data_IF_658318513207
#
_entry.id   IF_658318513207
#
_cell.length_a   1.000
_cell.length_b   1.000
_cell.length_c   1.000
_cell.angle_alpha   90.00
_cell.angle_beta   90.00
_cell.angle_gamma   90.00
#
_symmetry.space_group_name_H-M   'P 1'
#
loop_
_entity.id
_entity.type
_entity.pdbx_description
1 polymer ?
#
# COMPACT_ATOMS: atom_id res chain seq x y z
N UNK A 1 1.90 28.03 -24.37
CA UNK A 1 1.75 26.59 -23.53
C UNK A 1 2.18 25.78 -23.26
N UNK A 2 3.56 25.75 -22.77
CA UNK A 2 4.54 25.41 -22.49
C UNK A 2 4.25 25.25 -20.78
N UNK A 3 3.80 23.97 -20.01
CA UNK A 3 4.22 23.88 -18.64
C UNK A 3 3.25 23.65 -17.72
N UNK A 4 2.01 23.34 -18.55
CA UNK A 4 0.80 23.14 -17.63
C UNK A 4 -0.03 21.70 -17.89
N UNK A 5 0.41 20.95 -18.29
CA UNK A 5 0.10 19.31 -19.35
C UNK A 5 0.64 18.30 -17.51
N UNK A 6 1.77 18.97 -17.36
CA UNK A 6 2.63 18.66 -15.80
C UNK A 6 1.68 19.00 -14.23
N UNK A 7 0.94 19.58 -14.94
CA UNK A 7 0.50 20.36 -13.31
C UNK A 7 -1.49 20.22 -12.73
N UNK A 8 -1.83 19.45 -13.95
CA UNK A 8 -3.35 18.61 -13.86
C UNK A 8 -3.43 17.70 -13.42
N UNK A 9 -4.21 18.33 -12.09
CA UNK A 9 -4.92 17.16 -10.85
C UNK A 9 -5.95 16.49 -11.55
N UNK A 10 -6.06 15.42 -11.33
CA UNK A 10 -7.20 14.29 -11.46
C UNK A 10 -8.21 14.70 -10.35
N UNK A 11 -9.85 14.98 -11.14
CA UNK A 11 -10.70 15.11 -9.66
C UNK A 11 -11.92 15.60 -10.89
N UNK A 12 -13.02 15.71 -10.07
CA UNK A 12 -14.13 16.54 -10.55
C UNK A 12 -14.19 17.33 -10.73
N UNK A 13 -14.21 18.21 -11.82
CA UNK A 13 -14.30 19.77 -11.95
C UNK A 13 -15.58 20.19 -12.87
N UNK A 14 -16.37 21.49 -12.14
CA UNK A 14 -17.57 22.25 -12.56
C UNK A 14 -16.77 23.04 -13.56
N UNK A 15 -16.95 23.01 -14.97
CA UNK A 15 -16.70 24.22 -15.98
C UNK A 15 -17.77 24.84 -16.87
N UNK A 16 -17.80 26.11 -16.90
CA UNK A 16 -18.79 26.51 -17.93
C UNK A 16 -18.34 26.76 -19.25
N UNK A 17 -19.53 26.64 -19.57
CA UNK A 17 -18.91 26.80 -21.36
C UNK A 17 -18.82 28.65 -21.46
N UNK A 18 -18.86 29.54 -20.41
CA UNK A 18 -18.06 30.82 -20.39
C UNK A 18 -16.60 31.15 -19.92
N UNK A 19 -16.24 29.63 -19.64
CA UNK A 19 -14.62 30.15 -19.36
C UNK A 19 -14.17 30.26 -20.57
N UNK A 20 -12.79 30.96 -20.27
CA UNK A 20 -11.53 31.29 -21.18
C UNK A 20 -10.74 29.81 -21.00
N UNK A 21 -9.83 29.50 -21.83
CA UNK A 21 -8.93 28.34 -21.57
C UNK A 21 -8.55 28.35 -20.61
N UNK A 22 -7.44 29.73 -20.56
CA UNK A 22 -6.63 29.92 -19.17
C UNK A 22 -7.15 29.80 -17.79
N UNK A 23 -8.45 30.13 -17.73
CA UNK A 23 -9.37 29.99 -16.59
C UNK A 23 -9.71 28.50 -15.72
N UNK A 24 -9.45 27.57 -17.08
CA UNK A 24 -9.97 26.27 -17.14
C UNK A 24 -8.71 25.81 -16.83
N UNK A 25 -7.58 26.00 -17.67
CA UNK A 25 -6.28 25.48 -16.88
C UNK A 25 -5.80 26.20 -15.51
N UNK A 26 -6.07 26.76 -15.18
CA UNK A 26 -6.05 27.57 -14.07
C UNK A 26 -6.60 26.60 -12.69
N UNK A 27 -8.42 26.33 -13.00
CA UNK A 27 -9.12 25.70 -12.34
C UNK A 27 -8.10 24.34 -12.53
N UNK A 28 -7.66 23.33 -13.19
CA UNK A 28 -6.92 22.33 -13.27
C UNK A 28 -5.90 22.17 -12.42
N UNK A 29 -4.84 23.10 -12.54
CA UNK A 29 -3.93 23.33 -11.93
C UNK A 29 -3.75 23.61 -10.71
N UNK A 30 -4.90 24.16 -9.61
CA UNK A 30 -5.03 24.41 -8.75
C UNK A 30 -5.44 23.36 -7.80
N UNK A 31 -6.12 22.22 -8.34
CA UNK A 31 -6.55 21.19 -7.81
C UNK A 31 -7.98 21.36 -6.63
N UNK A 32 -8.30 22.21 -7.25
CA UNK A 32 -10.26 22.78 -6.74
C UNK A 32 -11.14 21.95 -7.44
N UNK A 33 -10.80 20.91 -7.53
CA UNK A 33 -11.88 19.55 -8.23
C UNK A 33 -11.69 18.51 -7.13
N UNK A 34 -13.10 18.30 -6.55
CA UNK A 34 -13.67 17.13 -6.00
C UNK A 34 -12.60 15.80 -6.42
N UNK A 35 -11.71 15.39 -5.59
CA UNK A 35 -11.01 14.00 -6.09
C UNK A 35 -11.55 13.00 -6.19
N UNK A 36 -11.68 12.53 -7.12
CA UNK A 36 -12.60 10.90 -7.77
C UNK A 36 -11.79 9.95 -7.20
N UNK A 37 -12.58 9.39 -5.64
CA UNK A 37 -11.56 8.42 -4.90
C UNK A 37 -12.58 7.00 -5.38
N UNK A 38 -12.08 6.29 -5.23
CA UNK A 38 -12.79 4.31 -5.20
C UNK A 38 -12.26 3.65 -4.06
N UNK A 39 -12.66 3.36 -3.30
CA UNK A 39 -12.48 2.26 -1.77
C UNK A 39 -11.94 0.93 -2.70
N UNK A 40 -10.82 0.75 -2.43
CA UNK A 40 -10.16 -0.71 -3.02
C UNK A 40 -9.81 -1.80 -1.72
N UNK A 41 -10.45 -2.50 -1.27
CA UNK A 41 -10.32 -3.76 -0.21
C UNK A 41 -9.32 -4.91 -0.42
N UNK A 42 -8.16 -4.32 0.22
CA UNK A 42 -7.33 -5.42 0.28
C UNK A 42 -7.31 -6.67 1.17
N UNK A 43 -8.12 -7.82 0.66
CA UNK A 43 -8.37 -8.67 1.73
C UNK A 43 -7.38 -9.72 1.83
N UNK A 44 -7.58 -9.87 3.60
CA UNK A 44 -6.79 -10.62 4.06
C UNK A 44 -6.13 -12.13 3.63
N UNK A 45 -4.54 -12.62 3.50
CA UNK A 45 -4.65 -13.54 2.63
C UNK A 45 -4.50 -13.76 1.15
N UNK A 46 -4.46 -12.43 0.51
CA UNK A 46 -4.20 -11.57 -0.59
C UNK A 46 -2.62 -11.79 -0.85
N UNK A 47 -2.19 -12.18 -1.99
CA UNK A 47 -0.93 -11.88 -2.41
C UNK A 47 -0.58 -10.51 -3.10
N UNK A 48 0.83 -9.64 -2.86
CA UNK A 48 0.56 -8.74 -3.39
C UNK A 48 0.40 -8.51 -4.82
N UNK A 49 0.53 -10.20 -5.88
CA UNK A 49 -0.43 -9.77 -7.13
C UNK A 49 -1.32 -10.35 -7.34
N UNK A 50 -2.19 -10.57 -6.48
CA UNK A 50 -3.73 -10.62 -6.67
C UNK A 50 -4.23 -8.87 -5.95
N UNK A 51 -3.50 -8.86 -5.21
CA UNK A 51 -4.19 -7.46 -4.86
C UNK A 51 -3.32 -5.90 -6.24
N UNK A 52 -2.33 -6.17 -6.58
CA UNK A 52 -1.96 -5.35 -8.15
C UNK A 52 -3.10 -6.15 -9.49
N UNK A 53 -3.26 -7.25 -9.24
CA UNK A 53 -4.44 -7.36 -10.38
C UNK A 53 -6.12 -7.03 -9.94
N UNK A 54 -6.46 -6.68 -8.84
CA UNK A 54 -7.25 -5.79 -8.50
C UNK A 54 -7.24 -4.52 -8.80
N UNK A 55 -6.32 -4.66 -8.54
CA UNK A 55 -6.27 -2.39 -8.65
C UNK A 55 -6.03 -2.07 -10.36
N UNK A 56 -6.08 -3.13 -11.33
CA UNK A 56 -5.76 -2.66 -12.02
C UNK A 56 -7.34 -2.99 -13.01
N UNK A 57 -8.33 -4.00 -12.33
CA UNK A 57 -9.47 -4.33 -12.93
C UNK A 57 -10.11 -3.39 -12.26
N UNK A 58 -9.85 -2.47 -11.11
CA UNK A 58 -10.43 -1.57 -10.60
C UNK A 58 -10.39 -0.62 -11.35
N UNK A 59 -9.81 -0.17 -12.25
CA UNK A 59 -9.01 0.96 -13.06
C UNK A 59 -8.52 1.63 -12.07
N UNK A 60 -7.48 1.54 -11.04
CA UNK A 60 -7.07 2.38 -10.85
C UNK A 60 -5.23 2.89 -10.77
N UNK A 61 -5.16 1.28 -11.20
CA UNK A 61 -3.46 1.35 -12.06
C UNK A 61 -3.88 0.99 -13.78
N UNK A 62 -3.12 1.07 -14.44
CA UNK A 62 -3.55 0.93 -15.87
C UNK A 62 -2.55 -0.39 -16.24
N UNK A 63 -1.55 -0.83 -15.55
CA UNK A 63 -0.68 -1.96 -15.17
C UNK A 63 -0.20 -2.07 -13.83
N UNK A 64 -0.09 -3.72 -13.32
CA UNK A 64 0.70 -4.09 -12.47
C UNK A 64 2.49 -3.82 -12.03
N UNK A 65 2.64 -3.46 -13.35
CA UNK A 65 4.57 -3.38 -13.79
C UNK A 65 5.47 -2.84 -12.66
N UNK A 66 4.90 -1.12 -12.84
CA UNK A 66 5.55 -0.40 -11.78
C UNK A 66 5.00 -0.95 -9.84
N UNK A 67 3.73 -1.12 -9.67
CA UNK A 67 3.43 -1.57 -8.52
C UNK A 67 4.39 -2.74 -7.60
N UNK A 68 4.45 -3.98 -9.00
CA UNK A 68 5.32 -5.32 -8.75
C UNK A 68 6.50 -4.62 -8.11
N UNK A 69 7.22 -4.14 -8.80
CA UNK A 69 8.51 -3.57 -9.14
C UNK A 69 8.74 -2.91 -7.73
N UNK A 70 8.09 -2.26 -7.75
CA UNK A 70 8.40 -1.01 -6.08
C UNK A 70 8.18 -2.39 -4.95
N UNK A 71 7.11 -2.75 -5.08
CA UNK A 71 7.21 -4.07 -4.01
C UNK A 71 8.32 -5.28 -4.09
N UNK A 72 9.10 -5.20 -5.09
CA UNK A 72 10.28 -6.34 -5.24
C UNK A 72 10.73 -5.96 -4.22
N UNK A 73 11.40 -4.63 -4.68
CA UNK A 73 12.77 -3.86 -4.09
C UNK A 73 12.47 -3.13 -2.64
N UNK A 74 11.29 -2.71 -2.35
CA UNK A 74 11.05 -1.97 -1.14
C UNK A 74 11.79 -0.86 -0.63
N UNK A 75 13.05 -0.34 -1.47
CA UNK A 75 14.09 0.27 -1.20
C UNK A 75 13.20 2.01 -1.26
N UNK A 76 12.37 2.31 -2.15
CA UNK A 76 11.93 3.36 -2.31
C UNK A 76 10.97 4.05 -1.27
N UNK A 77 10.71 2.79 -0.02
CA UNK A 77 9.96 3.25 1.37
C UNK A 77 10.88 3.04 2.32
N UNK A 78 12.19 2.70 2.60
CA UNK A 78 12.98 3.27 3.49
C UNK A 78 12.88 3.91 4.47
N UNK A 79 12.41 5.02 4.18
CA UNK A 79 11.77 5.71 5.22
C UNK A 79 10.75 5.41 6.18
N UNK A 80 10.31 4.47 6.39
CA UNK A 80 9.19 3.55 6.80
C UNK A 80 9.95 2.68 7.89
N UNK A 81 9.63 2.73 9.39
CA UNK A 81 10.30 1.61 10.43
C UNK A 81 10.36 0.13 9.89
N UNK A 82 8.68 -0.15 9.56
CA UNK A 82 8.93 -1.42 9.14
C UNK A 82 9.30 -2.11 8.08
N UNK A 83 9.86 -0.92 7.53
CA UNK A 83 10.44 -1.42 5.94
C UNK A 83 11.81 -1.37 5.99
N UNK A 84 12.05 -0.54 6.92
CA UNK A 84 13.88 -1.02 7.03
C UNK A 84 14.29 -1.90 7.89
N UNK A 85 13.25 -2.72 9.01
CA UNK A 85 13.33 -4.19 9.54
C UNK A 85 13.69 -4.85 8.35
N UNK A 86 12.71 -5.16 7.65
CA UNK A 86 13.05 -6.37 5.95
C UNK A 86 13.49 -6.14 5.67
N UNK A 87 14.06 -4.87 5.25
CA UNK A 87 15.70 -4.34 4.28
C UNK A 87 16.80 -5.17 5.11
N UNK A 88 16.67 -5.21 6.14
CA UNK A 88 17.92 -5.62 7.01
C UNK A 88 17.86 -7.07 7.47
N UNK A 89 16.43 -7.77 7.25
CA UNK A 89 16.30 -9.04 8.04
C UNK A 89 17.62 -10.02 6.54
N UNK A 90 17.61 -10.78 7.47
CA UNK A 90 18.45 -11.96 6.90
C UNK A 90 18.24 -12.44 5.24
N UNK A 91 16.74 -13.18 5.71
CA UNK A 91 15.99 -13.37 4.52
C UNK A 91 15.75 -12.81 3.46
N UNK A 92 16.45 -11.50 3.44
CA UNK A 92 15.65 -10.40 2.45
C UNK A 92 15.83 -11.28 1.01
N UNK A 93 16.88 -11.51 0.78
CA UNK A 93 17.35 -12.05 -0.80
C UNK A 93 16.47 -12.77 -1.09
N UNK A 94 16.07 -14.07 -0.68
CA UNK A 94 15.03 -15.11 -0.97
C UNK A 94 13.46 -14.36 -1.23
N UNK A 95 13.53 -13.32 -0.92
CA UNK A 95 12.06 -13.09 -0.66
C UNK A 95 11.90 -12.38 -2.04
N UNK A 96 10.40 -13.02 -2.84
CA UNK A 96 9.74 -12.94 -4.48
C UNK A 96 9.76 -11.62 -4.23
N UNK A 97 9.01 -10.82 -2.87
CA UNK A 97 8.51 -9.06 -3.46
C UNK A 97 9.05 -9.06 -1.54
N UNK A 98 9.56 -8.06 -1.26
CA UNK A 98 10.05 -6.99 -0.14
C UNK A 98 9.14 -7.00 0.57
N UNK A 99 8.23 -6.50 0.21
CA UNK A 99 6.82 -5.93 0.78
C UNK A 99 5.66 -7.05 1.11
N UNK A 100 6.32 -8.03 0.78
CA UNK A 100 5.42 -9.54 1.03
C UNK A 100 4.70 -9.51 2.93
N UNK A 101 3.63 -8.92 3.11
CA UNK A 101 3.59 -8.63 4.33
C UNK A 101 3.62 -7.41 4.62
N UNK A 102 4.13 -6.51 4.08
CA UNK A 102 3.74 -5.49 4.93
C UNK A 102 3.35 -4.44 4.65
N UNK A 103 1.92 -4.63 3.34
CA UNK A 103 0.87 -4.13 3.12
C UNK A 103 -0.82 -4.37 3.97
N UNK A 104 -0.86 -3.82 5.05
CA UNK A 104 -2.27 -4.07 5.67
C UNK A 104 -3.75 -4.67 5.25
N UNK A 105 -4.00 -5.58 5.42
CA UNK A 105 -5.28 -5.52 4.72
C UNK A 105 -6.64 -4.65 5.89
N UNK A 106 -7.20 -4.03 4.27
CA UNK A 106 -8.14 -2.64 5.06
C UNK A 106 -8.56 -2.24 3.92
N UNK A 107 -10.09 -1.60 4.01
CA UNK A 107 -10.45 -0.77 2.59
C UNK A 107 -9.82 0.82 2.77
N UNK A 108 -9.17 0.62 1.63
CA UNK A 108 -8.33 2.04 1.55
C UNK A 108 -9.03 3.40 0.20
N UNK A 109 -9.51 4.31 0.55
CA UNK A 109 -10.05 5.21 -0.55
C UNK A 109 -8.70 6.04 -1.18
N UNK A 110 -8.66 5.34 -2.60
CA UNK A 110 -7.70 6.00 -3.06
C UNK A 110 -7.81 6.47 -4.65
N UNK A 111 -7.42 7.63 -4.57
CA UNK A 111 -7.35 8.50 -5.66
C UNK A 111 -7.41 7.78 -7.25
N UNK A 112 -8.14 8.42 -8.05
CA UNK A 112 -8.12 8.04 -9.15
C UNK A 112 -6.90 8.70 -10.31
N UNK A 113 -5.90 8.00 -10.38
CA UNK A 113 -4.66 8.91 -11.29
C UNK A 113 -3.54 8.93 -9.74
N UNK A 114 -3.65 7.86 -8.85
CA UNK A 114 -2.34 7.93 -7.59
C UNK A 114 -1.80 7.08 -8.57
N UNK A 115 -0.18 7.37 -8.07
CA UNK A 115 1.13 6.58 -8.68
C UNK A 115 1.13 5.74 -7.57
N UNK A 116 1.47 4.49 -8.23
CA UNK A 116 1.67 2.90 -7.75
C UNK A 116 2.68 3.31 -6.23
N UNK A 117 3.25 4.27 -6.39
CA UNK A 117 4.47 4.85 -5.39
C UNK A 117 3.16 5.58 -4.28
N UNK A 118 1.93 6.03 -4.44
CA UNK A 118 1.17 7.13 -3.31
C UNK A 118 0.60 5.85 -2.67
N UNK A 119 -0.04 4.75 -3.59
CA UNK A 119 -1.18 3.86 -3.37
C UNK A 119 -0.07 2.76 -2.29
N UNK A 120 1.06 2.66 -2.64
CA UNK A 120 1.95 1.80 -1.73
C UNK A 120 2.37 2.41 -0.37
N UNK A 121 2.94 4.01 -0.19
CA UNK A 121 2.93 4.75 0.83
C UNK A 121 1.51 4.59 1.87
N UNK A 122 0.51 4.72 1.41
CA UNK A 122 -0.69 4.24 2.16
C UNK A 122 -0.56 3.41 2.50
N UNK A 123 -1.05 2.45 2.10
CA UNK A 123 -0.61 0.52 2.62
C UNK A 123 -0.04 0.50 3.94
N UNK A 124 1.42 0.77 3.65
CA UNK A 124 2.55 0.44 4.41
C UNK A 124 2.19 1.76 5.40
N UNK A 125 1.64 3.28 5.69
CA UNK A 125 1.19 3.71 6.65
C UNK A 125 0.43 3.24 7.84
N UNK A 126 -0.52 2.70 7.31
CA UNK A 126 -1.67 1.45 8.03
C UNK A 126 -1.00 0.38 8.80
N UNK A 127 -0.19 0.08 7.79
CA UNK A 127 1.27 -1.56 8.69
C UNK A 127 1.77 -0.69 9.99
N UNK A 128 2.64 0.62 9.76
CA UNK A 128 3.00 1.30 10.48
C UNK A 128 2.03 1.58 12.07
N UNK A 129 0.73 1.69 11.79
CA UNK A 129 -0.09 1.94 12.95
C UNK A 129 -0.47 0.37 13.63
N UNK A 130 -0.82 -0.49 12.64
CA UNK A 130 -1.28 -1.61 13.43
C UNK A 130 0.38 -2.46 14.40
N UNK A 131 1.32 -2.13 13.22
CA UNK A 131 2.53 -2.27 14.57
C UNK A 131 2.66 -1.46 15.16
N UNK A 132 2.07 -1.23 16.60
CA UNK A 132 2.57 -0.65 17.72
C UNK A 132 3.93 -1.27 18.46
N UNK A 133 3.95 0.03 19.16
CA UNK A 133 5.28 -0.37 19.64
C UNK A 133 5.31 -1.35 20.82
N UNK A 134 3.78 -1.46 21.23
CA UNK A 134 3.53 -2.91 22.51
C UNK A 134 3.70 -3.94 21.90
N UNK A 135 3.46 -4.38 20.19
CA UNK A 135 3.76 -5.36 19.51
C UNK A 135 5.12 -5.61 19.34
N UNK A 136 5.89 -4.40 18.96
CA UNK A 136 7.49 -4.57 19.02
C UNK A 136 8.20 -4.94 19.97
N UNK A 137 7.29 -4.34 21.64
CA UNK A 137 8.15 -4.75 22.82
C UNK A 137 8.06 -6.33 22.60
N UNK A 138 6.43 -6.70 22.91
CA UNK A 138 6.65 -8.03 22.66
C UNK A 138 6.95 -8.67 21.47
N UNK A 139 7.35 -8.69 20.50
CA UNK A 139 8.39 -9.63 19.55
C UNK A 139 9.69 -9.48 20.75
N UNK A 140 10.22 -8.46 20.88
CA UNK A 140 11.05 -8.47 21.51
C UNK A 140 11.59 -9.05 22.83
N UNK A 141 10.41 -8.82 23.63
CA UNK A 141 10.21 -10.12 25.03
C UNK A 141 10.46 -11.43 24.82
N UNK A 142 9.49 -11.86 23.32
CA UNK A 142 10.03 -13.09 22.57
C UNK A 142 10.90 -13.63 22.24
N UNK A 143 11.79 -12.83 21.63
CA UNK A 143 13.41 -13.25 21.41
C UNK A 143 13.83 -13.38 20.10
N UNK A 144 12.06 -12.63 18.97
CA UNK A 144 11.81 -12.56 17.52
C UNK A 144 12.00 -10.90 17.32
N UNK A 145 12.13 -11.18 15.70
CA UNK A 145 11.81 -9.57 15.37
C UNK A 145 10.46 -9.92 14.97
N UNK A 146 10.15 -8.66 14.43
CA UNK A 146 9.11 -8.47 13.74
C UNK A 146 8.87 -8.94 12.45
N UNK A 147 9.85 -9.03 11.64
CA UNK A 147 9.95 -10.05 10.41
C UNK A 147 9.33 -11.39 10.32
N UNK A 148 9.96 -11.97 12.18
CA UNK A 148 9.72 -13.71 11.50
C UNK A 148 8.47 -13.19 12.54
N UNK A 149 8.03 -12.59 13.31
CA UNK A 149 6.32 -12.41 13.89
C UNK A 149 5.54 -12.35 12.52
N UNK A 150 5.82 -11.47 11.40
CA UNK A 150 4.57 -11.63 10.40
C UNK A 150 4.90 -12.96 9.44
N UNK A 151 6.08 -13.54 9.63
CA UNK A 151 6.51 -14.64 8.83
C UNK A 151 5.62 -15.96 9.55
N UNK A 152 5.23 -16.00 10.93
CA UNK A 152 4.39 -16.96 11.90
C UNK A 152 3.45 -16.46 11.33
N UNK A 153 2.75 -15.39 11.64
CA UNK A 153 1.89 -14.91 11.47
C UNK A 153 0.71 -15.02 9.92
N UNK A 154 1.70 -15.14 9.20
CA UNK A 154 1.31 -15.72 7.33
C UNK A 154 1.37 -16.78 7.38
N UNK A 155 2.01 -17.73 8.36
CA UNK A 155 1.95 -19.44 8.22
C UNK A 155 0.65 -19.80 8.96
N UNK A 156 0.17 -19.38 10.14
CA UNK A 156 -1.03 -19.23 10.96
C UNK A 156 -2.11 -18.79 10.14
N UNK A 157 -2.07 -17.59 9.39
CA UNK A 157 -3.24 -17.27 8.47
C UNK A 157 -3.59 -18.08 7.51
N UNK A 158 -2.77 -18.72 6.86
CA UNK A 158 -2.97 -19.90 6.00
C UNK A 158 -3.55 -21.33 6.09
N UNK A 159 -2.96 -21.77 7.69
CA UNK A 159 -3.52 -22.71 8.38
C UNK A 159 -4.59 -23.33 9.19
N UNK A 160 -5.11 -21.85 9.55
CA UNK A 160 -5.97 -21.84 10.47
C UNK A 160 -7.27 -21.05 10.60
N UNK A 161 -8.73 -21.40 10.52
CA UNK A 161 -9.24 -20.03 10.65
C UNK A 161 -9.20 -19.23 12.05
N UNK A 162 -10.00 -17.97 11.58
CA UNK A 162 -9.70 -16.78 13.06
C UNK A 162 -10.11 -17.77 14.22
N UNK A 163 -10.89 -18.42 14.46
CA UNK A 163 -11.35 -18.68 15.77
C UNK A 163 -10.37 -20.14 16.33
N UNK A 164 -8.94 -20.55 15.56
CA UNK A 164 -8.18 -21.30 15.99
C UNK A 164 -6.44 -20.71 15.74
N UNK A 165 -6.62 -19.25 15.34
CA UNK A 165 -5.46 -18.93 15.61
C UNK A 165 -4.48 -18.99 16.78
N UNK A 166 -4.86 -18.96 18.06
CA UNK A 166 -4.35 -18.83 19.20
C UNK A 166 -3.88 -20.42 19.54
N UNK A 167 -4.72 -21.38 19.29
CA UNK A 167 -4.08 -22.77 19.51
C UNK A 167 -3.31 -23.18 18.46
N UNK A 168 -3.22 -23.10 17.10
CA UNK A 168 -2.10 -23.10 16.01
C UNK A 168 -0.98 -22.30 16.25
N UNK A 169 -1.06 -21.13 16.51
CA UNK A 169 -0.22 -20.51 17.37
C UNK A 169 1.04 -20.86 18.52
N UNK A 170 0.22 -21.48 19.55
CA UNK A 170 0.82 -22.46 20.47
C UNK A 170 1.71 -23.64 19.82
N UNK A 171 1.46 -24.25 18.49
CA UNK A 171 2.45 -25.42 17.96
C UNK A 171 3.41 -24.79 17.43
N UNK A 172 3.71 -23.49 16.86
CA UNK A 172 5.19 -22.91 16.83
C UNK A 172 6.07 -22.31 17.37
#
# INVERSE_FOLDING_TARGET
FAGWGQKIQSGSYTLSPSMTMRQIADQLTRGDGNPIVRNITLIPGWTIEQFAEQLVKDGVLTDSAEFLSLCKSGTSFSEFYSVQDVLNSRNVSQRRYVLEGYLAPDTYEIYIGATASEIIRKLITQTERVFSVACEDRAEEMGYTMDEILTLASMIEKEASKADFAKVSAVF
#
